data_IF_694209115208
#
_entry.id   IF_694209115208
#
_cell.length_a   1.000
_cell.length_b   1.000
_cell.length_c   1.000
_cell.angle_alpha   90.00
_cell.angle_beta   90.00
_cell.angle_gamma   90.00
#
_symmetry.space_group_name_H-M   'P 1'
#
loop_
_entity.id
_entity.type
_entity.pdbx_description
1 polymer ?
#
# COMPACT_ATOMS: atom_id res chain seq x y z
N UNK A 1 11.10 -39.54 -22.45
CA UNK A 1 10.25 -38.01 -21.74
C UNK A 1 10.43 -36.89 -22.32
N UNK A 2 9.59 -36.13 -23.28
CA UNK A 2 10.42 -34.88 -23.57
C UNK A 2 9.65 -33.75 -22.59
N UNK A 3 10.74 -33.40 -21.98
CA UNK A 3 10.02 -31.78 -20.45
C UNK A 3 10.04 -30.65 -21.36
N UNK A 4 10.45 -30.15 -22.26
CA UNK A 4 10.74 -28.71 -22.84
C UNK A 4 9.73 -28.02 -22.70
N UNK A 5 8.47 -28.72 -22.30
CA UNK A 5 7.07 -27.34 -21.64
C UNK A 5 7.62 -27.36 -20.15
N UNK A 6 7.89 -28.19 -19.64
CA UNK A 6 7.75 -28.25 -18.55
C UNK A 6 9.15 -27.46 -17.81
N UNK A 7 10.21 -27.51 -18.63
CA UNK A 7 11.32 -26.47 -18.26
C UNK A 7 10.81 -25.37 -18.77
N UNK A 8 10.11 -24.98 -19.91
CA UNK A 8 10.15 -23.53 -19.96
C UNK A 8 8.86 -22.64 -18.79
N UNK A 9 8.13 -23.80 -18.51
CA UNK A 9 6.89 -23.31 -17.59
C UNK A 9 8.07 -22.87 -16.47
N UNK A 10 8.48 -23.93 -15.91
CA UNK A 10 9.87 -23.87 -14.76
C UNK A 10 10.35 -22.57 -14.75
N UNK A 11 11.06 -21.74 -15.85
CA UNK A 11 11.76 -20.66 -16.18
C UNK A 11 10.98 -19.79 -16.07
N UNK A 12 10.00 -19.29 -16.75
CA UNK A 12 9.14 -18.69 -16.76
C UNK A 12 8.71 -18.10 -15.09
N UNK A 13 8.18 -18.80 -14.60
CA UNK A 13 7.77 -19.20 -13.19
C UNK A 13 8.98 -18.60 -12.17
N UNK A 14 10.35 -18.59 -12.24
CA UNK A 14 11.70 -18.19 -11.95
C UNK A 14 11.59 -16.71 -12.56
N UNK A 15 11.40 -16.40 -13.28
CA UNK A 15 11.77 -15.11 -14.04
C UNK A 15 10.61 -14.17 -13.37
N UNK A 16 9.14 -14.55 -13.50
CA UNK A 16 8.30 -14.00 -12.67
C UNK A 16 8.37 -13.86 -11.02
N UNK A 17 9.01 -14.45 -10.61
CA UNK A 17 9.05 -14.67 -8.56
C UNK A 17 10.68 -13.61 -8.57
N UNK A 18 11.73 -13.99 -9.48
CA UNK A 18 12.65 -12.92 -9.55
C UNK A 18 12.81 -11.70 -9.95
N UNK A 19 11.40 -11.17 -10.83
CA UNK A 19 10.99 -9.80 -10.96
C UNK A 19 10.35 -8.95 -9.97
N UNK A 20 9.74 -10.06 -9.52
CA UNK A 20 8.63 -9.61 -8.22
C UNK A 20 9.38 -9.02 -7.04
N UNK A 21 10.41 -9.54 -6.85
CA UNK A 21 11.31 -9.48 -6.02
C UNK A 21 12.01 -8.56 -5.64
N UNK A 22 12.11 -8.44 -7.06
CA UNK A 22 13.41 -7.25 -7.37
C UNK A 22 12.39 -5.76 -7.80
N UNK A 23 11.66 -5.99 -8.17
CA UNK A 23 10.56 -5.01 -8.39
C UNK A 23 10.37 -4.32 -7.13
N UNK A 24 9.85 -5.55 -5.88
CA UNK A 24 9.23 -4.78 -4.54
C UNK A 24 11.05 -3.72 -3.65
N UNK A 25 11.65 -4.44 -3.83
CA UNK A 25 12.78 -3.52 -3.46
C UNK A 25 12.96 -2.30 -4.15
N UNK A 26 13.03 -1.78 -5.81
CA UNK A 26 12.99 -1.07 -6.16
C UNK A 26 11.51 -0.05 -6.70
N UNK A 27 10.49 -0.07 -6.14
CA UNK A 27 9.48 0.60 -5.73
C UNK A 27 9.82 1.14 -4.16
N UNK A 28 10.40 0.13 -2.99
CA UNK A 28 10.84 0.83 -1.90
C UNK A 28 11.72 2.18 -2.27
N UNK A 29 12.67 1.66 -2.69
CA UNK A 29 13.95 2.63 -2.81
C UNK A 29 13.75 4.35 -3.39
N UNK A 30 12.38 3.80 -4.70
CA UNK A 30 11.77 4.88 -5.17
C UNK A 30 11.30 6.01 -4.54
N UNK A 31 10.21 4.98 -4.16
CA UNK A 31 8.71 5.79 -2.63
C UNK A 31 9.45 6.42 -1.67
N UNK A 32 10.63 5.99 -1.56
CA UNK A 32 11.34 6.64 -0.23
C UNK A 32 12.15 7.87 -0.54
N UNK A 33 11.97 8.30 -1.98
CA UNK A 33 12.37 10.28 -2.45
C UNK A 33 10.99 10.27 -2.60
N UNK A 34 9.68 10.05 -2.73
CA UNK A 34 8.78 10.73 -2.67
C UNK A 34 8.11 11.42 -1.35
N UNK A 35 7.98 10.43 -0.59
CA UNK A 35 7.25 10.41 1.08
C UNK A 35 7.57 11.43 2.01
N UNK A 36 8.30 12.30 1.67
CA UNK A 36 9.13 13.34 2.33
C UNK A 36 9.07 12.92 3.79
N UNK A 37 10.16 12.28 4.61
CA UNK A 37 10.69 12.43 5.70
C UNK A 37 9.39 11.00 6.07
N UNK A 38 9.23 10.15 5.04
CA UNK A 38 8.53 8.87 5.85
C UNK A 38 9.30 7.84 4.05
N UNK A 39 9.62 6.55 5.06
CA UNK A 39 9.76 5.65 4.21
C UNK A 39 8.28 5.08 3.42
N UNK A 40 8.45 4.26 2.33
CA UNK A 40 7.65 3.56 1.30
C UNK A 40 7.01 3.19 2.39
N UNK A 41 7.96 2.15 3.62
CA UNK A 41 7.04 1.04 4.56
C UNK A 41 5.74 1.34 5.07
N UNK A 42 6.70 2.87 5.95
CA UNK A 42 5.94 3.96 6.72
C UNK A 42 4.24 4.14 6.19
N UNK A 43 4.65 4.93 4.85
CA UNK A 43 3.48 5.28 4.37
C UNK A 43 2.96 4.43 3.98
N UNK A 44 3.06 2.82 3.18
CA UNK A 44 2.05 2.23 3.41
C UNK A 44 1.44 1.34 4.27
N UNK A 45 1.97 1.48 5.54
CA UNK A 45 1.23 1.21 6.75
C UNK A 45 0.48 2.32 7.29
N UNK A 46 0.77 3.46 6.96
CA UNK A 46 -0.39 4.29 7.04
C UNK A 46 -1.59 4.05 6.38
N UNK A 47 -1.17 3.60 4.46
CA UNK A 47 -2.69 3.48 3.74
C UNK A 47 -2.89 2.00 4.26
N UNK A 48 -2.79 1.40 5.24
CA UNK A 48 -3.16 0.24 5.86
C UNK A 48 -3.85 0.55 7.16
N UNK A 49 -3.68 1.56 7.61
CA UNK A 49 -4.59 2.09 8.89
C UNK A 49 -5.78 2.40 8.11
N UNK A 50 -5.35 3.56 7.17
CA UNK A 50 -6.70 4.42 6.52
C UNK A 50 -8.10 3.84 6.43
N UNK A 51 -7.40 2.52 5.79
CA UNK A 51 -8.65 1.46 5.13
C UNK A 51 -9.07 0.57 5.94
N UNK A 52 -8.83 0.70 7.35
CA UNK A 52 -9.06 0.33 8.57
C UNK A 52 -10.44 0.68 9.23
N UNK A 53 -11.22 0.78 9.91
CA UNK A 53 -12.63 1.44 10.13
C UNK A 53 -11.46 1.85 12.31
N UNK A 54 -11.47 2.51 12.73
CA UNK A 54 -10.90 2.90 14.00
C UNK A 54 -11.25 1.55 15.25
N UNK A 55 -11.87 0.93 15.00
CA UNK A 55 -12.16 0.00 15.97
C UNK A 55 -11.36 -1.54 15.62
N UNK A 56 -10.93 -1.46 13.86
CA UNK A 56 -10.08 -2.68 13.41
C UNK A 56 -8.50 -2.17 13.16
N UNK A 57 -8.17 -1.21 13.91
CA UNK A 57 -7.07 -0.60 13.85
C UNK A 57 -6.08 -1.35 14.41
N UNK A 58 -6.53 -2.25 14.78
CA UNK A 58 -4.90 -3.47 15.77
C UNK A 58 -3.51 -3.59 14.72
N UNK A 59 -2.78 -3.74 15.55
CA UNK A 59 -1.38 -4.56 14.66
C UNK A 59 -1.84 -6.09 13.83
N UNK A 60 -2.88 -6.67 14.55
CA UNK A 60 -3.07 -8.05 13.89
C UNK A 60 -3.62 -8.09 12.38
N UNK A 61 -4.75 -6.78 12.44
CA UNK A 61 -5.61 -6.09 10.96
C UNK A 61 -4.28 -5.87 10.27
N UNK A 62 -3.84 -4.65 10.85
CA UNK A 62 -2.64 -3.96 10.39
C UNK A 62 -1.64 -5.22 8.85
N UNK A 63 -1.13 -6.17 10.27
CA UNK A 63 -0.30 -7.14 9.47
C UNK A 63 -1.00 -7.76 8.51
N UNK A 64 -2.14 -8.35 8.63
CA UNK A 64 -3.01 -8.89 8.04
C UNK A 64 -3.15 -8.42 6.57
N UNK A 65 -3.41 -6.97 6.68
CA UNK A 65 -3.58 -5.82 5.39
C UNK A 65 -2.38 -5.78 4.96
N UNK A 66 -1.59 -5.36 5.17
CA UNK A 66 -0.24 -5.52 4.90
C UNK A 66 0.66 -6.84 4.50
N UNK A 67 -0.03 -7.81 4.20
CA UNK A 67 0.37 -9.14 3.93
C UNK A 67 2.34 -9.52 4.73
N UNK A 68 2.34 -8.99 5.92
CA UNK A 68 3.57 -8.89 6.76
C UNK A 68 3.03 -10.04 8.41
N UNK A 69 4.43 -9.99 8.78
CA UNK A 69 4.38 -10.47 9.95
C UNK A 69 3.48 -9.26 11.13
N UNK A 70 2.95 -10.03 12.29
CA UNK A 70 2.91 -9.24 13.38
C UNK A 70 3.83 -8.42 13.75
N UNK A 71 4.75 -8.94 14.10
CA UNK A 71 6.49 -8.33 14.22
C UNK A 71 6.71 -7.06 13.60
N UNK A 72 6.59 -7.17 12.29
CA UNK A 72 7.28 -6.66 11.49
C UNK A 72 6.06 -5.23 11.61
N UNK A 73 4.79 -5.35 11.65
CA UNK A 73 4.22 -4.38 11.65
C UNK A 73 3.91 -3.85 12.55
N UNK A 74 4.03 -4.16 14.00
CA UNK A 74 4.34 -3.64 14.95
C UNK A 74 5.36 -2.78 15.29
N UNK A 75 6.92 -3.27 14.37
CA UNK A 75 7.95 -2.14 14.31
C UNK A 75 7.38 -1.02 13.40
N UNK A 76 6.89 -1.25 12.38
CA UNK A 76 6.84 0.09 11.63
C UNK A 76 5.78 1.19 12.29
N UNK A 77 4.52 0.99 13.01
CA UNK A 77 3.35 1.41 13.75
C UNK A 77 4.48 2.29 14.42
N UNK A 78 5.56 1.06 15.50
CA UNK A 78 6.23 1.84 16.29
C UNK A 78 7.08 3.11 16.41
N UNK A 79 7.75 3.08 14.82
CA UNK A 79 8.50 3.97 14.34
C UNK A 79 7.73 4.84 14.01
N UNK A 80 6.25 5.23 13.66
CA UNK A 80 5.29 6.19 13.24
C UNK A 80 5.01 7.22 14.35
N UNK A 81 4.79 5.93 15.28
CA UNK A 81 4.25 6.79 16.67
C UNK A 81 5.45 7.64 16.74
N UNK A 82 6.80 7.16 17.12
CA UNK A 82 7.89 7.81 17.67
C UNK A 82 8.05 9.12 16.65
N UNK A 83 7.49 9.38 15.34
CA UNK A 83 7.71 10.45 14.72
C UNK A 83 6.39 11.38 15.21
N UNK A 84 5.36 10.42 15.80
CA UNK A 84 4.19 11.33 16.88
C UNK A 84 3.07 11.59 15.30
N UNK A 85 2.93 10.75 14.52
CA UNK A 85 1.89 10.69 13.51
C UNK A 85 0.54 9.91 13.74
N UNK A 86 1.14 9.21 14.49
CA UNK A 86 -0.04 7.99 14.99
C UNK A 86 0.12 7.64 16.80
N UNK A 87 -0.60 7.23 17.49
CA UNK A 87 -0.73 7.03 19.07
C UNK A 87 -1.22 5.69 18.93
N UNK A 88 -1.03 4.80 19.90
CA UNK A 88 -1.36 3.64 20.16
C UNK A 88 -2.11 3.75 21.81
N UNK A 89 -3.82 3.82 21.33
CA UNK A 89 -4.44 3.83 22.64
C UNK A 89 -4.92 2.30 23.09
N UNK A 90 -5.71 2.15 24.18
CA UNK A 90 -6.90 0.92 24.44
C UNK A 90 -7.75 0.65 23.55
N UNK A 91 -7.88 -0.43 23.00
CA UNK A 91 -9.14 -1.03 22.38
C UNK A 91 -10.83 -0.94 23.26
N UNK A 92 -11.19 -0.19 22.45
CA UNK A 92 -13.08 -0.04 22.99
C UNK A 92 -13.50 -1.89 23.22
N UNK A 93 -13.34 -2.27 22.61
CA UNK A 93 -13.53 -3.91 22.38
C UNK A 93 -13.08 -4.90 22.82
N UNK A 94 -11.85 -5.02 22.61
CA UNK A 94 -11.10 -5.60 23.62
C UNK A 94 -9.89 -5.03 24.59
N UNK A 95 -9.94 -5.20 26.15
CA UNK A 95 -9.25 -4.89 26.66
C UNK A 95 -7.91 -5.20 27.30
N UNK A 96 -7.20 -6.40 25.82
CA UNK A 96 -6.41 -7.06 25.84
C UNK A 96 -5.61 -6.20 24.56
N UNK A 97 -6.35 -5.74 23.39
CA UNK A 97 -5.93 -5.13 21.95
C UNK A 97 -5.74 -3.76 22.79
N UNK A 98 -4.96 -3.22 21.47
CA UNK A 98 -4.80 -1.67 21.58
C UNK A 98 -4.97 -1.28 19.80
N UNK A 99 -5.82 -0.26 19.76
CA UNK A 99 -5.71 0.14 18.49
C UNK A 99 -4.61 1.35 18.26
N UNK A 100 -4.32 1.92 16.89
CA UNK A 100 -3.60 2.68 16.18
C UNK A 100 -4.90 3.98 15.87
N UNK A 101 -4.30 5.19 16.57
CA UNK A 101 -5.04 6.74 15.77
C UNK A 101 -3.85 7.58 15.06
N UNK A 102 -4.42 8.06 14.15
CA UNK A 102 -3.70 9.62 13.70
C UNK A 102 -3.75 10.63 14.53
N UNK A 103 -3.01 11.29 14.83
CA UNK A 103 -2.24 12.22 15.61
C UNK A 103 -3.32 13.18 14.64
N UNK A 104 -3.42 14.59 15.09
CA UNK A 104 -3.76 15.97 14.28
C UNK A 104 -2.39 16.33 13.66
N UNK A 105 -1.34 16.03 13.57
CA UNK A 105 -0.31 15.93 13.12
C UNK A 105 0.03 14.98 11.88
N UNK A 106 -0.18 13.88 12.08
CA UNK A 106 -0.38 12.27 11.30
C UNK A 106 -1.60 13.26 10.42
N UNK A 107 -2.88 13.36 10.66
CA UNK A 107 -3.76 13.47 9.34
C UNK A 107 -2.93 14.79 8.32
N UNK A 108 -2.40 15.95 9.17
CA UNK A 108 -2.06 16.88 8.49
C UNK A 108 -1.03 16.18 7.33
N UNK A 109 0.27 15.29 7.89
CA UNK A 109 0.92 14.51 6.92
C UNK A 109 0.46 14.09 6.01
N UNK A 110 -0.66 13.00 6.09
CA UNK A 110 -1.27 12.17 5.31
C UNK A 110 -1.90 13.32 4.19
N UNK A 111 -2.23 14.39 4.30
CA UNK A 111 -2.66 15.42 3.15
C UNK A 111 -1.20 15.89 2.77
N UNK A 112 -0.35 16.03 3.09
CA UNK A 112 0.71 16.80 2.45
C UNK A 112 1.79 15.39 1.72
N UNK A 113 1.35 14.01 2.31
CA UNK A 113 2.36 13.18 1.27
C UNK A 113 1.06 12.55 0.06
N UNK A 114 -0.17 13.14 0.29
CA UNK A 114 -1.26 12.76 -0.83
C UNK A 114 -0.96 12.62 -2.27
N UNK A 115 -0.43 14.02 -2.40
CA UNK A 115 -0.28 14.72 -3.93
C UNK A 115 1.01 13.68 -4.31
N UNK A 116 1.98 13.76 -3.62
CA UNK A 116 3.27 13.07 -3.72
C UNK A 116 3.13 11.31 -4.31
N UNK A 117 2.13 10.88 -3.36
CA UNK A 117 1.70 9.53 -3.76
C UNK A 117 1.29 9.63 -4.88
N UNK A 118 -0.16 10.41 -5.30
CA UNK A 118 -0.29 10.44 -6.69
C UNK A 118 0.45 10.25 -7.96
N UNK A 119 1.43 11.16 -7.50
CA UNK A 119 2.61 11.82 -8.67
C UNK A 119 3.69 10.25 -8.36
N UNK A 120 4.14 9.28 -7.49
CA UNK A 120 4.53 8.16 -7.37
C UNK A 120 3.77 7.16 -8.08
N UNK A 121 2.13 6.94 -7.93
CA UNK A 121 1.30 6.12 -9.04
C UNK A 121 1.49 6.48 -10.58
N UNK A 122 1.39 7.80 -10.61
CA UNK A 122 1.70 8.01 -12.10
C UNK A 122 2.79 7.67 -12.78
N UNK A 123 4.33 7.84 -12.28
CA UNK A 123 5.27 7.84 -12.18
C UNK A 123 5.38 6.13 -12.85
N UNK A 124 5.07 5.82 -12.08
CA UNK A 124 5.54 3.96 -11.95
C UNK A 124 4.26 3.02 -12.70
N UNK A 125 3.33 3.79 -13.26
CA UNK A 125 2.58 3.52 -14.03
C UNK A 125 1.83 3.97 -15.82
N UNK A 126 3.16 5.15 -16.23
CA UNK A 126 2.89 6.12 -16.51
C UNK A 126 3.05 5.24 -18.08
N UNK A 127 3.34 4.35 -18.50
CA UNK A 127 3.62 2.77 -19.73
C UNK A 127 2.24 2.15 -19.78
N UNK A 128 1.50 2.50 -18.84
CA UNK A 128 0.52 1.47 -18.73
C UNK A 128 -0.97 1.56 -19.16
N UNK A 129 -1.36 0.89 -20.26
CA UNK A 129 -3.07 1.38 -20.87
C UNK A 129 -3.73 0.84 -19.21
N UNK A 130 -4.99 1.09 -19.00
CA UNK A 130 -6.05 0.65 -18.05
C UNK A 130 -5.95 -1.01 -17.94
N UNK A 131 -6.54 -1.30 -19.15
CA UNK A 131 -6.76 -3.12 -19.33
C UNK A 131 -5.97 -3.50 -19.00
N UNK A 132 -4.13 -2.53 -18.91
CA UNK A 132 -2.69 -3.83 -18.49
C UNK A 132 -2.73 -3.60 -17.20
N UNK A 133 -3.30 -2.28 -16.74
CA UNK A 133 -3.25 -2.34 -15.11
C UNK A 133 -4.39 -3.55 -14.58
N UNK A 134 -5.46 -3.68 -14.72
CA UNK A 134 -6.98 -4.43 -14.18
C UNK A 134 -6.19 -6.13 -14.69
N UNK A 135 -5.55 -6.20 -15.86
CA UNK A 135 -5.02 -7.45 -16.42
C UNK A 135 -4.18 -7.99 -14.82
N UNK A 136 -2.77 -6.58 -14.98
CA UNK A 136 -1.69 -6.81 -13.58
C UNK A 136 -2.43 -7.28 -12.13
N UNK A 137 -3.28 -6.24 -11.99
CA UNK A 137 -3.69 -6.47 -10.54
C UNK A 137 -4.12 -7.82 -10.10
N UNK A 138 -5.27 -8.14 -11.52
CA UNK A 138 -5.90 -9.76 -11.53
C UNK A 138 -4.67 -10.95 -11.15
N UNK A 139 -3.60 -10.95 -11.59
CA UNK A 139 -2.72 -11.59 -11.95
C UNK A 139 -1.88 -11.80 -10.59
N UNK A 140 -1.72 -10.56 -9.87
CA UNK A 140 -1.14 -10.29 -8.27
C UNK A 140 -2.23 -11.15 -7.39
N UNK A 141 -3.01 -10.44 -7.63
CA UNK A 141 -4.40 -11.08 -6.85
C UNK A 141 -4.14 -12.59 -6.53
N UNK A 142 -4.49 -13.13 -7.78
CA UNK A 142 -4.39 -14.74 -7.91
C UNK A 142 -2.74 -15.30 -7.35
N UNK A 143 -1.57 -14.66 -7.88
CA UNK A 143 -0.62 -15.25 -7.21
C UNK A 143 -0.69 -14.60 -5.61
N UNK A 144 -1.57 -13.90 -5.25
CA UNK A 144 -1.49 -14.06 -3.72
C UNK A 144 -2.04 -15.12 -2.82
N UNK A 145 -3.17 -15.57 -3.26
CA UNK A 145 -3.94 -16.54 -3.16
C UNK A 145 -3.19 -17.89 -3.34
N UNK A 146 -2.09 -18.22 -3.65
CA UNK A 146 -0.91 -19.25 -3.86
C UNK A 146 -1.33 -20.65 -2.45
N UNK A 147 -1.62 -19.90 -1.42
CA UNK A 147 -1.76 -20.65 0.37
C UNK A 147 -3.29 -20.93 0.22
N UNK A 148 -3.87 -20.06 -0.27
CA UNK A 148 -5.47 -20.52 -0.14
C UNK A 148 -6.13 -19.20 1.06
N UNK A 149 -5.02 -17.91 1.13
CA UNK A 149 -5.10 -17.47 1.80
C UNK A 149 -5.75 -15.88 0.82
N UNK A 150 -6.66 -15.02 1.25
CA UNK A 150 -7.34 -14.17 0.73
C UNK A 150 -6.26 -13.01 0.91
N UNK A 151 -6.25 -12.10 0.00
CA UNK A 151 -5.88 -10.53 0.49
C UNK A 151 -6.94 -9.73 0.77
N UNK A 152 -6.63 -9.05 1.79
CA UNK A 152 -7.39 -8.49 2.52
C UNK A 152 -7.09 -6.76 1.59
N UNK A 153 -7.41 -6.61 0.79
CA UNK A 153 -7.20 -5.75 -0.44
C UNK A 153 -7.48 -4.20 0.11
N UNK A 154 -7.38 -3.03 -0.67
CA UNK A 154 -6.94 -1.55 -0.75
C UNK A 154 -8.53 -1.42 -1.73
N UNK A 155 -9.18 -2.46 -2.07
CA UNK A 155 -10.16 -1.89 -2.65
C UNK A 155 -11.27 -1.74 -2.19
N UNK A 156 -11.88 -1.70 -1.55
CA UNK A 156 -13.59 -1.42 -0.90
C UNK A 156 -13.57 0.36 -0.37
N UNK A 157 -12.63 0.80 0.03
CA UNK A 157 -12.73 2.05 0.50
C UNK A 157 -11.95 3.09 -0.01
N UNK A 158 -12.90 4.07 -1.09
CA UNK A 158 -12.77 5.00 -1.93
C UNK A 158 -11.11 6.02 -0.55
N UNK A 159 -10.17 6.33 -0.69
CA UNK A 159 -9.10 6.91 0.26
C UNK A 159 -10.44 7.89 1.01
N UNK A 160 -10.15 7.91 2.24
CA UNK A 160 -10.48 9.25 3.11
C UNK A 160 -10.65 10.63 2.17
N UNK A 161 -9.42 10.53 1.86
CA UNK A 161 -9.40 11.53 0.99
C UNK A 161 -10.38 12.44 0.03
N UNK A 162 -11.54 11.38 -0.19
CA UNK A 162 -12.31 11.53 -1.66
C UNK A 162 -13.55 12.52 -0.75
N UNK A 163 -13.84 12.02 0.45
CA UNK A 163 -15.13 12.22 1.63
C UNK A 163 -15.10 13.77 1.58
N UNK A 164 -15.91 14.62 1.66
CA UNK A 164 -16.28 16.20 1.60
C UNK A 164 -15.40 17.24 1.89
N UNK A 165 -14.29 17.41 0.89
CA UNK A 165 -13.27 18.08 1.49
C UNK A 165 -12.58 19.14 0.52
N UNK A 166 -13.42 19.00 -1.02
CA UNK A 166 -12.50 19.47 -2.35
C UNK A 166 -11.00 18.90 -2.17
N UNK A 167 -10.35 18.39 -1.47
CA UNK A 167 -9.17 18.00 -1.54
C UNK A 167 -8.94 16.20 -2.66
N UNK A 168 -9.97 16.05 -2.24
CA UNK A 168 -10.15 14.64 -3.37
C UNK A 168 -10.54 15.20 -5.01
N UNK A 169 -10.83 15.90 -5.10
CA UNK A 169 -11.30 16.45 -6.46
C UNK A 169 -10.06 17.38 -6.97
N UNK A 170 -9.16 18.15 -6.22
CA UNK A 170 -7.93 18.45 -6.48
C UNK A 170 -7.10 17.68 -6.31
N UNK A 171 -6.51 16.46 -6.14
CA UNK A 171 -5.94 15.48 -5.94
C UNK A 171 -6.08 14.42 -7.20
N UNK A 172 -7.37 14.61 -7.51
CA UNK A 172 -7.83 13.57 -9.05
C UNK A 172 -7.65 14.31 -10.65
N UNK A 173 -7.72 15.77 -10.36
CA UNK A 173 -7.43 16.67 -11.05
C UNK A 173 -5.70 16.75 -11.24
N UNK A 174 -5.28 16.95 -10.31
CA UNK A 174 -3.71 16.54 -10.29
C UNK A 174 -3.18 15.26 -11.06
N UNK A 175 -3.40 14.40 -10.74
CA UNK A 175 -3.56 12.84 -11.23
C UNK A 175 -3.64 13.20 -12.88
N UNK A 176 -4.92 13.08 -13.45
CA UNK A 176 -5.30 13.48 -14.44
C UNK A 176 -4.16 14.64 -15.41
N UNK A 177 -3.67 15.05 -14.92
CA UNK A 177 -3.02 16.57 -15.45
C UNK A 177 -1.65 15.54 -15.97
N UNK A 178 -1.13 14.86 -14.72
CA UNK A 178 0.21 14.05 -14.79
C UNK A 178 0.17 13.56 -15.56
N UNK A 179 -0.63 12.29 -15.57
CA UNK A 179 -1.09 11.45 -16.56
C UNK A 179 -0.78 11.54 -18.19
N UNK A 180 -1.61 12.78 -18.24
CA UNK A 180 -1.78 13.48 -19.66
C UNK A 180 -0.09 14.07 -19.97
N UNK A 181 0.36 14.61 -19.40
CA UNK A 181 1.67 15.27 -19.58
C UNK A 181 2.73 13.71 -19.40
N UNK A 182 2.47 12.37 -19.41
CA UNK A 182 3.30 11.82 -19.56
C UNK A 182 3.01 10.76 -20.61
N UNK A 183 1.71 10.82 -21.79
CA UNK A 183 1.59 10.17 -22.69
C UNK A 183 2.40 11.18 -24.13
#
# INVERSE_FOLDING_TARGET
MDYKKELHDLFLMQQAYGTLFSLINKLQITGDTYFDGLTSRQFMTIVAILHLTEEETTINNIARKLGTSKQNANRMVSSIEKLGYIEIVPSSKDKRATNVRFTDIGKQKIIECSQNAVDFMADIFRHFATEEIETLWNLLRKLYEFDGSRQDGFEESGLPLTSDTGLGESILQHFAQKRKSLE
#
